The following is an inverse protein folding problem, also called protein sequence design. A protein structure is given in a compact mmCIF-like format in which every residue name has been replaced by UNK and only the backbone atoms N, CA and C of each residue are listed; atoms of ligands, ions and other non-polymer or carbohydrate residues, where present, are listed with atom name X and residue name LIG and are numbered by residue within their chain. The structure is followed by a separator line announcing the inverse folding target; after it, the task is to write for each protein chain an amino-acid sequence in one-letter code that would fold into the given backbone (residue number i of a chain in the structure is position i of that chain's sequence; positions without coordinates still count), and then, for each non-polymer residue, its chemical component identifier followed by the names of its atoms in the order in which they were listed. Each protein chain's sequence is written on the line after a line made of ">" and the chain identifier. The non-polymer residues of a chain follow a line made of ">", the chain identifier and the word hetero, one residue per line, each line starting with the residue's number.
data_IF_585256212834
#
_entry.id   IF_585256212834
#
_cell.length_a   1.000
_cell.length_b   1.000
_cell.length_c   1.000
_cell.angle_alpha   90.00
_cell.angle_beta   90.00
_cell.angle_gamma   90.00
#
_symmetry.space_group_name_H-M   'P 1'
#
loop_
_entity.id
_entity.type
_entity.pdbx_description
1 polymer ?
#
# COMPACT_ATOMS: atom_id res chain seq x y z
N UNK A 1 21.21 16.07 -2.63
CA UNK A 1 21.52 16.89 -4.10
C UNK A 1 20.65 17.56 -4.11
N UNK A 2 21.92 18.72 -5.10
CA UNK A 2 21.25 20.17 -5.19
C UNK A 2 19.97 19.90 -6.12
N UNK A 3 19.71 21.26 -5.75
CA UNK A 3 18.44 21.26 -7.15
C UNK A 3 18.02 21.19 -8.18
N UNK A 4 19.26 21.02 -9.21
CA UNK A 4 20.02 21.12 -10.23
C UNK A 4 19.95 19.33 -10.93
N UNK A 5 20.46 18.63 -9.82
CA UNK A 5 21.03 17.40 -10.07
C UNK A 5 19.04 16.68 -9.79
N UNK A 6 18.50 17.29 -9.22
CA UNK A 6 17.17 16.62 -8.47
C UNK A 6 15.92 16.81 -9.40
N UNK A 7 16.38 17.83 -9.91
CA UNK A 7 15.31 18.35 -11.45
C UNK A 7 15.29 17.01 -12.62
N UNK A 8 17.26 17.44 -13.10
CA UNK A 8 17.44 16.40 -13.80
C UNK A 8 16.80 15.01 -13.20
N UNK A 9 16.78 14.60 -12.23
CA UNK A 9 16.41 13.11 -11.77
C UNK A 9 14.89 12.87 -12.04
N UNK A 10 13.89 13.84 -11.72
CA UNK A 10 12.92 14.28 -12.09
C UNK A 10 12.33 13.83 -13.12
N UNK A 11 12.95 15.27 -14.05
CA UNK A 11 12.62 15.25 -15.76
C UNK A 11 13.36 13.72 -16.26
N UNK A 12 14.15 13.19 -15.54
CA UNK A 12 14.38 11.64 -16.72
C UNK A 12 13.14 10.53 -15.65
N UNK A 13 13.12 10.44 -14.80
CA UNK A 13 11.74 9.55 -14.38
C UNK A 13 10.21 10.23 -14.79
N UNK A 14 10.29 11.12 -15.29
CA UNK A 14 8.98 11.69 -16.09
C UNK A 14 8.97 10.72 -17.68
N UNK A 15 10.49 11.34 -17.78
CA UNK A 15 10.72 10.81 -19.35
C UNK A 15 10.38 9.40 -20.14
N UNK A 16 10.58 8.46 -18.72
CA UNK A 16 10.69 6.64 -18.83
C UNK A 16 8.93 6.44 -18.44
N UNK A 17 8.12 7.38 -18.53
CA UNK A 17 6.66 7.77 -17.89
C UNK A 17 6.59 6.92 -16.59
N UNK A 18 7.32 6.76 -15.67
CA UNK A 18 6.53 7.01 -14.14
C UNK A 18 5.60 8.13 -13.85
N UNK A 19 4.35 7.83 -13.41
CA UNK A 19 3.73 8.42 -12.91
C UNK A 19 2.92 8.94 -11.16
N UNK A 20 3.81 8.03 -10.31
CA UNK A 20 3.64 8.36 -8.88
C UNK A 20 5.21 8.01 -8.94
N UNK A 21 5.74 9.64 -8.26
CA UNK A 21 7.33 10.04 -7.79
C UNK A 21 7.35 10.65 -6.60
N UNK A 22 8.38 9.55 -5.89
CA UNK A 22 8.62 10.14 -4.57
C UNK A 22 9.93 11.24 -4.37
N UNK A 23 9.32 12.76 -4.38
CA UNK A 23 10.28 13.76 -4.52
C UNK A 23 11.04 14.29 -3.51
N UNK A 24 10.74 14.36 -2.19
CA UNK A 24 11.11 15.00 -1.04
C UNK A 24 11.09 14.25 0.69
N UNK A 25 11.42 14.44 1.49
CA UNK A 25 11.02 14.11 2.69
C UNK A 25 10.95 16.00 3.54
N UNK A 26 9.82 16.57 3.09
CA UNK A 26 10.12 17.83 3.38
C UNK A 26 9.69 18.19 4.88
N UNK A 27 9.16 17.38 5.54
CA UNK A 27 9.24 18.27 6.93
C UNK A 27 10.32 17.63 7.80
N UNK A 28 11.36 16.98 7.60
CA UNK A 28 12.78 16.71 8.06
C UNK A 28 13.46 17.57 7.18
N UNK A 29 13.42 18.48 6.48
CA UNK A 29 14.69 19.27 5.96
C UNK A 29 14.20 20.34 4.95
N UNK A 30 14.78 21.08 4.85
CA UNK A 30 14.50 22.46 4.51
C UNK A 30 14.81 22.85 2.80
N UNK A 31 15.88 21.83 2.31
CA UNK A 31 16.25 21.72 0.97
C UNK A 31 15.31 20.94 0.18
N UNK A 32 14.55 20.11 1.14
CA UNK A 32 13.35 19.15 0.33
C UNK A 32 12.08 19.98 0.14
N UNK A 33 12.09 20.59 1.27
CA UNK A 33 10.87 21.29 1.33
C UNK A 33 11.10 22.15 -0.10
N UNK A 34 11.68 23.03 0.18
CA UNK A 34 12.15 24.20 -1.67
C UNK A 34 12.30 23.52 -2.86
N UNK A 35 12.31 22.13 -2.82
CA UNK A 35 12.55 21.52 -3.84
C UNK A 35 11.31 20.94 -4.24
N UNK A 36 10.49 20.66 -3.25
CA UNK A 36 8.98 20.42 -3.51
C UNK A 36 8.74 21.65 -4.04
N UNK A 37 8.39 22.89 -3.46
CA UNK A 37 7.77 24.49 -3.79
C UNK A 37 8.07 24.81 -4.78
N UNK A 38 9.55 24.52 -5.59
CA UNK A 38 10.22 25.03 -6.70
C UNK A 38 9.24 23.71 -7.52
N UNK A 39 9.04 22.54 -7.73
CA UNK A 39 8.53 22.33 -8.63
C UNK A 39 6.88 22.28 -9.20
N UNK A 40 6.19 22.62 -7.45
CA UNK A 40 4.87 23.32 -7.79
C UNK A 40 4.92 24.89 -8.32
N UNK A 41 5.76 25.43 -7.98
CA UNK A 41 5.57 27.10 -8.08
C UNK A 41 6.04 27.27 -9.74
N UNK A 42 6.98 26.41 -10.11
CA UNK A 42 7.40 26.56 -11.63
C UNK A 42 6.11 25.54 -12.42
N UNK A 43 5.20 25.05 -11.97
CA UNK A 43 4.35 23.83 -12.88
C UNK A 43 5.46 23.09 -13.38
N UNK A 44 6.19 22.85 -12.84
CA UNK A 44 7.19 21.50 -13.79
C UNK A 44 6.38 20.18 -13.17
N UNK A 45 5.29 19.81 -12.99
CA UNK A 45 4.48 18.26 -12.69
C UNK A 45 3.49 18.44 -13.51
N UNK A 46 3.72 16.96 -14.27
CA UNK A 46 2.37 17.27 -15.36
C UNK A 46 1.56 16.64 -14.85
N UNK A 47 0.82 16.86 -16.07
CA UNK A 47 -1.01 16.33 -15.26
C UNK A 47 -1.55 14.98 -14.88
N UNK A 48 -0.49 14.04 -15.61
CA UNK A 48 -0.50 12.62 -14.97
C UNK A 48 0.40 12.70 -14.30
N UNK A 49 1.25 12.63 -13.75
CA UNK A 49 2.17 12.39 -12.52
C UNK A 49 1.28 13.16 -11.15
N UNK A 50 1.84 12.39 -10.41
CA UNK A 50 1.54 12.28 -8.89
C UNK A 50 2.83 12.66 -7.39
N UNK A 51 3.15 13.69 -6.92
CA UNK A 51 4.25 13.81 -6.33
C UNK A 51 3.98 13.42 -4.68
N UNK A 52 4.50 12.70 -3.66
CA UNK A 52 4.90 13.10 -2.45
C UNK A 52 4.52 14.29 -1.57
N UNK A 53 3.66 15.05 -1.51
CA UNK A 53 3.78 15.81 -1.14
C UNK A 53 2.24 17.07 -0.05
N UNK A 54 2.72 18.03 0.39
CA UNK A 54 1.58 18.61 1.19
C UNK A 54 1.21 19.30 0.99
N UNK A 55 1.43 20.63 0.16
CA UNK A 55 0.40 21.63 0.21
C UNK A 55 0.81 22.26 -1.33
N UNK A 56 -0.25 22.62 -2.35
CA UNK A 56 -0.18 23.08 -2.93
C UNK A 56 -0.34 22.20 -4.77
N UNK A 57 -0.51 21.07 -4.34
CA UNK A 57 0.11 20.22 -5.39
C UNK A 57 -1.70 20.59 -6.19
N UNK A 58 -2.36 19.63 -7.41
CA UNK A 58 -3.49 19.06 -7.69
C UNK A 58 -3.39 17.84 -7.52
N UNK A 59 -2.74 17.10 -7.05
CA UNK A 59 -3.20 15.25 -6.48
C UNK A 59 -1.49 15.17 -6.04
N UNK A 60 -1.49 14.68 -4.50
CA UNK A 60 -0.88 14.11 -3.82
C UNK A 60 -0.54 12.84 -2.94
N UNK A 61 0.24 12.27 -2.86
CA UNK A 61 0.35 11.22 -2.40
C UNK A 61 0.89 11.57 -0.30
N UNK A 62 0.17 11.28 0.13
CA UNK A 62 1.03 11.15 2.21
C UNK A 62 1.51 10.03 1.74
N UNK A 63 2.48 9.83 1.99
CA UNK A 63 3.22 8.13 2.60
C UNK A 63 3.67 8.00 4.51
N UNK A 64 3.16 8.04 5.05
CA UNK A 64 3.26 7.40 6.72
C UNK A 64 3.87 6.35 7.08
N UNK A 65 5.06 6.41 7.77
CA UNK A 65 5.38 4.97 8.27
C UNK A 65 5.82 4.96 9.80
N UNK A 66 6.14 4.48 9.78
CA UNK A 66 6.72 3.86 11.60
C UNK A 66 7.37 2.62 11.76
N UNK A 67 8.51 2.49 12.53
CA UNK A 67 9.70 1.55 12.58
C UNK A 67 8.69 0.55 13.78
N UNK A 68 8.24 -0.94 13.10
CA UNK A 68 7.31 -1.92 13.92
C UNK A 68 8.13 -2.91 13.92
N UNK A 69 9.39 -2.82 13.93
CA UNK A 69 9.54 -4.19 14.48
C UNK A 69 10.27 -4.84 16.25
N UNK A 70 10.52 -5.56 16.33
CA UNK A 70 10.58 -5.95 17.73
C UNK A 70 12.02 -5.02 18.64
N UNK A 71 12.67 -4.98 17.97
CA UNK A 71 13.96 -4.41 18.24
C UNK A 71 13.17 -2.88 18.47
N UNK A 72 12.79 -2.39 17.45
CA UNK A 72 12.82 -0.50 17.44
C UNK A 72 11.57 -0.28 18.61
N UNK A 73 10.36 -1.44 18.75
CA UNK A 73 9.62 -1.15 19.48
C UNK A 73 9.97 -0.85 21.08
N UNK A 74 10.69 -1.64 21.34
CA UNK A 74 11.38 -2.25 23.04
C UNK A 74 12.54 -1.19 23.40
N UNK A 75 13.43 -0.99 22.47
CA UNK A 75 14.38 -0.20 22.36
C UNK A 75 15.12 1.17 22.13
N UNK A 76 14.28 1.33 20.88
CA UNK A 76 14.17 2.80 20.53
C UNK A 76 12.53 3.29 20.49
N UNK A 77 11.74 3.02 20.85
CA UNK A 77 10.62 4.04 21.53
C UNK A 77 9.41 3.61 22.78
N UNK A 78 10.78 2.09 23.58
CA UNK A 78 9.96 2.12 24.39
C UNK A 78 8.19 1.80 24.45
N UNK A 79 7.89 1.34 23.52
CA UNK A 79 6.14 1.00 23.40
C UNK A 79 6.37 -0.23 23.21
N UNK A 80 5.01 -1.15 23.22
CA UNK A 80 4.16 -2.30 23.23
C UNK A 80 3.66 -2.35 21.96
N UNK A 81 3.27 -3.24 21.44
CA UNK A 81 2.10 -3.50 20.48
C UNK A 81 1.40 -2.35 20.08
N UNK A 82 0.68 -2.29 21.32
CA UNK A 82 -0.77 -1.48 21.35
C UNK A 82 -0.45 -0.05 20.88
N UNK A 83 0.76 0.83 21.96
CA UNK A 83 1.21 1.70 21.72
C UNK A 83 1.57 2.43 20.17
N UNK A 84 2.38 1.52 19.98
CA UNK A 84 3.37 1.22 17.95
C UNK A 84 1.94 1.58 17.45
N UNK A 85 1.07 0.93 17.37
CA UNK A 85 -0.66 0.66 16.47
C UNK A 85 -0.97 2.38 17.18
N UNK A 86 -1.40 2.40 18.02
CA UNK A 86 -2.06 3.68 18.46
C UNK A 86 -0.76 5.53 17.88
N UNK A 87 -0.13 5.08 17.57
CA UNK A 87 1.20 6.09 17.24
C UNK A 87 1.02 5.64 15.57
N UNK A 88 1.10 4.97 15.01
CA UNK A 88 0.22 5.01 13.56
C UNK A 88 -1.39 5.76 12.79
N UNK A 89 -2.12 5.09 13.88
CA UNK A 89 -3.33 5.27 13.69
C UNK A 89 -3.73 7.04 14.41
N UNK A 90 -2.87 7.32 15.22
CA UNK A 90 -2.97 8.75 15.56
C UNK A 90 -2.51 9.59 14.75
N UNK A 91 -1.22 9.36 13.94
CA UNK A 91 -0.63 9.66 12.81
C UNK A 91 -1.85 10.22 11.72
N UNK A 92 -2.39 8.89 11.62
CA UNK A 92 -3.37 8.79 10.16
C UNK A 92 -4.48 9.82 10.23
N UNK A 93 -5.47 9.86 11.49
CA UNK A 93 -6.42 10.52 11.88
C UNK A 93 -5.78 12.25 11.75
N UNK A 94 -4.73 12.36 12.05
CA UNK A 94 -3.99 13.63 11.88
C UNK A 94 -4.27 14.30 10.39
N UNK A 95 -3.47 13.15 9.55
CA UNK A 95 -3.60 13.32 8.56
C UNK A 95 -4.77 13.49 7.49
N UNK A 96 -5.85 12.92 7.89
CA UNK A 96 -7.33 13.13 7.79
C UNK A 96 -7.96 14.39 7.83
N UNK A 97 -7.21 15.10 9.03
CA UNK A 97 -7.89 16.10 9.62
C UNK A 97 -7.38 17.49 8.20
N UNK A 98 -6.08 16.94 7.99
CA UNK A 98 -5.10 18.19 7.42
C UNK A 98 -5.79 18.21 6.07
N UNK A 99 -6.11 16.61 5.33
CA UNK A 99 -6.17 16.62 4.25
C UNK A 99 -7.52 17.18 3.90
N UNK A 100 -8.41 17.46 5.10
CA UNK A 100 -9.90 17.90 4.77
C UNK A 100 -9.73 19.73 4.75
N UNK A 101 -8.75 20.37 5.16
CA UNK A 101 -8.61 21.48 5.21
C UNK A 101 -7.93 21.98 3.94
N UNK A 102 -7.84 21.43 2.84
CA UNK A 102 -7.16 21.27 1.25
C UNK A 102 -8.34 20.39 0.73
N UNK A 103 -9.29 20.69 0.37
CA UNK A 103 -10.33 19.80 -0.34
C UNK A 103 -10.11 20.06 -1.82
N UNK A 104 -9.41 20.69 -2.75
CA UNK A 104 -8.92 20.76 -3.68
C UNK A 104 -8.05 20.10 -4.36
N UNK A 105 -7.54 19.54 -3.51
CA UNK A 105 -6.18 18.29 -3.29
C UNK A 105 -6.91 16.70 -3.20
N UNK A 106 -6.30 16.17 -4.61
CA UNK A 106 -6.68 15.09 -4.39
C UNK A 106 -5.76 14.04 -3.51
N UNK A 107 -5.82 13.56 -2.99
CA UNK A 107 -5.17 12.93 -2.02
C UNK A 107 -5.46 11.72 -1.75
N UNK A 108 -4.00 11.11 -1.77
CA UNK A 108 -3.89 9.57 -1.83
C UNK A 108 -3.06 9.36 -0.82
N UNK A 109 -3.22 8.08 0.32
CA UNK A 109 -2.59 8.15 1.29
C UNK A 109 -2.13 6.67 0.81
N UNK A 110 -0.68 6.38 1.84
CA UNK A 110 0.62 5.43 2.13
C UNK A 110 0.60 5.04 3.76
N UNK A 111 0.86 3.57 3.88
CA UNK A 111 1.46 3.58 5.16
C UNK A 111 2.54 2.19 4.96
N UNK A 112 3.99 2.45 5.33
CA UNK A 112 4.37 1.28 5.57
C UNK A 112 4.73 0.86 6.85
N UNK A 113 4.67 -0.44 7.35
CA UNK A 113 5.03 -0.89 8.77
C UNK A 113 6.61 -0.93 8.53
N UNK A 114 7.56 0.09 8.67
CA UNK A 114 8.77 0.03 8.42
C UNK A 114 9.80 -0.97 9.36
N UNK A 115 10.66 -1.33 9.05
CA UNK A 115 11.48 -2.61 9.51
C UNK A 115 10.88 -4.05 8.95
N UNK A 116 9.68 -3.83 8.40
CA UNK A 116 8.87 -4.81 7.92
C UNK A 116 9.66 -6.29 7.93
N UNK A 117 10.67 -6.23 7.27
CA UNK A 117 11.96 -7.86 7.49
C UNK A 117 11.59 -8.24 8.55
N UNK A 118 11.74 -7.19 9.94
CA UNK A 118 12.02 -7.97 11.24
C UNK A 118 10.86 -7.67 12.05
N UNK A 119 9.88 -7.66 11.21
CA UNK A 119 8.39 -7.36 12.20
C UNK A 119 7.84 -8.81 12.18
N UNK A 120 7.11 -9.00 13.13
CA UNK A 120 5.83 -10.13 13.22
C UNK A 120 4.68 -9.98 12.30
N UNK A 121 4.63 -10.97 10.74
CA UNK A 121 3.26 -10.77 10.10
C UNK A 121 2.59 -10.44 10.55
N UNK A 122 1.56 -11.39 12.04
CA UNK A 122 0.41 -11.18 12.46
C UNK A 122 0.19 -9.70 13.32
N UNK A 123 1.38 -9.19 13.58
CA UNK A 123 1.52 -7.60 14.16
C UNK A 123 1.88 -6.63 12.84
N UNK A 124 2.40 -6.90 11.90
CA UNK A 124 1.99 -6.50 10.59
C UNK A 124 1.02 -5.93 10.00
N UNK A 125 0.40 -6.91 9.97
CA UNK A 125 -1.27 -7.36 9.21
C UNK A 125 -1.95 -6.33 10.16
N UNK A 126 -1.82 -6.42 11.49
CA UNK A 126 -2.96 -6.10 12.77
C UNK A 126 -2.50 -3.88 12.61
N UNK A 127 -1.39 -3.66 12.37
CA UNK A 127 -1.04 -2.25 12.32
C UNK A 127 -1.28 -1.49 11.37
N UNK A 128 -1.06 -2.42 9.89
CA UNK A 128 -1.68 -1.82 8.46
C UNK A 128 -3.46 -1.24 8.64
N UNK A 129 -3.86 -3.17 9.24
CA UNK A 129 -5.23 -2.66 9.14
C UNK A 129 -5.65 -1.47 9.94
N UNK A 130 -5.42 -1.31 10.96
CA UNK A 130 -5.72 -0.58 12.21
C UNK A 130 -5.67 0.77 11.28
N UNK A 131 -4.35 0.98 10.42
CA UNK A 131 -4.82 2.25 9.91
C UNK A 131 -5.25 2.41 8.52
N UNK A 132 -5.61 1.60 7.94
CA UNK A 132 -6.71 1.33 6.71
C UNK A 132 -8.02 1.24 7.74
N UNK A 133 -8.50 1.24 8.74
CA UNK A 133 -9.66 1.40 8.81
C UNK A 133 -10.01 3.11 9.68
N UNK A 134 -8.56 3.88 9.70
CA UNK A 134 -8.70 4.91 9.56
C UNK A 134 -9.05 6.01 8.20
N UNK A 135 -8.45 5.02 7.00
CA UNK A 135 -8.75 6.37 5.70
C UNK A 135 -9.21 5.45 4.55
N UNK A 136 -9.87 3.87 5.28
CA UNK A 136 -10.75 3.77 4.12
C UNK A 136 -11.48 2.55 5.05
N UNK A 137 -12.42 3.10 5.73
CA UNK A 137 -13.25 1.77 6.78
C UNK A 137 -14.05 1.07 6.43
N UNK A 138 -14.09 1.34 4.78
CA UNK A 138 -15.08 -0.19 3.82
C UNK A 138 -13.75 -0.82 2.98
N UNK A 139 -12.54 -0.63 3.54
CA UNK A 139 -11.11 -1.53 2.67
C UNK A 139 -11.02 -2.27 3.29
N UNK A 140 -12.18 -3.16 4.34
CA UNK A 140 -12.18 -4.29 4.60
C UNK A 140 -13.54 -5.17 4.31
N UNK A 141 -13.45 -6.03 2.82
CA UNK A 141 -14.22 -7.03 2.64
C UNK A 141 -14.74 -7.76 3.47
N UNK A 142 -15.65 -8.18 4.10
CA UNK A 142 -16.30 -9.04 5.10
C UNK A 142 -16.02 -10.17 4.71
N UNK A 143 -15.09 -10.52 3.47
CA UNK A 143 -14.34 -12.07 3.39
C UNK A 143 -13.31 -11.93 4.49
N UNK A 144 -13.12 -12.44 5.49
CA UNK A 144 -12.39 -12.56 6.38
C UNK A 144 -11.45 -14.15 5.16
N UNK A 145 -10.77 -13.97 4.66
CA UNK A 145 -9.87 -14.62 3.86
C UNK A 145 -8.34 -14.94 4.37
N UNK A 146 -7.90 -15.61 4.67
CA UNK A 146 -6.23 -15.84 5.24
C UNK A 146 -5.28 -16.89 4.42
N UNK A 147 -4.11 -16.36 3.90
CA UNK A 147 -3.02 -17.30 3.16
C UNK A 147 -2.48 -18.35 3.96
N UNK A 148 -2.93 -19.43 3.50
CA UNK A 148 -2.13 -20.19 4.95
C UNK A 148 -0.99 -20.92 3.83
N UNK A 149 -1.48 -21.06 2.76
CA UNK A 149 0.25 -21.10 1.89
C UNK A 149 0.57 -20.15 0.63
N UNK A 150 1.55 -20.44 0.24
CA UNK A 150 1.99 -19.46 -0.81
C UNK A 150 2.93 -19.50 -1.38
N UNK A 151 3.10 -20.57 -2.37
CA UNK A 151 4.25 -20.58 -3.10
C UNK A 151 4.25 -19.99 -4.75
N UNK A 152 5.91 -19.66 -4.90
CA UNK A 152 5.83 -18.74 -6.36
C UNK A 152 6.86 -19.61 -7.06
N UNK A 153 7.04 -19.62 -8.34
CA UNK A 153 8.26 -20.45 -9.04
C UNK A 153 8.12 -20.08 -10.40
N UNK A 154 9.67 -19.26 -11.48
CA UNK A 154 9.29 -19.87 -12.57
C UNK A 154 9.40 -20.66 -13.72
N UNK A 155 8.10 -20.97 -14.32
CA UNK A 155 8.25 -21.66 -15.10
C UNK A 155 9.02 -22.13 -16.13
N UNK A 156 9.98 -21.01 -16.23
CA UNK A 156 10.50 -21.34 -17.86
C UNK A 156 11.76 -20.13 -17.29
N UNK A 157 12.89 -20.86 -18.37
CA UNK A 157 14.25 -20.00 -17.70
C UNK A 157 14.47 -18.65 -19.00
N UNK A 158 15.60 -17.31 -18.50
CA UNK A 158 15.82 -16.56 -19.50
C UNK A 158 14.89 -15.09 -19.16
N UNK A 159 14.88 -14.59 -19.86
CA UNK A 159 14.13 -12.67 -19.81
C UNK A 159 12.63 -12.73 -20.29
N UNK A 160 12.43 -13.86 -20.61
CA UNK A 160 10.63 -14.18 -20.79
C UNK A 160 9.93 -15.00 -20.09
N UNK A 161 10.45 -15.64 -18.91
CA UNK A 161 10.14 -16.23 -18.14
C UNK A 161 8.70 -15.94 -17.16
N UNK A 162 7.80 -16.67 -17.53
CA UNK A 162 6.43 -16.47 -16.67
C UNK A 162 6.32 -17.03 -15.46
N UNK A 163 6.12 -16.40 -14.37
CA UNK A 163 6.07 -16.67 -12.79
C UNK A 163 4.62 -17.19 -12.72
N UNK A 164 4.45 -18.59 -12.07
CA UNK A 164 3.33 -19.34 -11.60
C UNK A 164 3.39 -19.32 -10.08
N UNK A 165 2.31 -18.63 -9.30
CA UNK A 165 1.85 -18.49 -8.11
C UNK A 165 1.20 -19.89 -7.67
N UNK A 166 0.86 -19.90 -6.61
CA UNK A 166 0.02 -21.02 -6.04
C UNK A 166 -0.62 -20.31 -4.63
N UNK A 167 -1.71 -19.92 -4.51
CA UNK A 167 -2.43 -20.06 -2.88
C UNK A 167 -3.29 -20.71 -2.35
N UNK A 168 -3.22 -21.14 -1.00
CA UNK A 168 -4.19 -21.77 0.11
C UNK A 168 -4.60 -20.90 0.47
N UNK A 169 -6.08 -20.76 0.75
CA UNK A 169 -6.26 -20.34 1.55
C UNK A 169 -7.29 -20.63 2.39
N UNK A 170 -7.71 -20.20 3.69
CA UNK A 170 -9.13 -20.68 4.59
C UNK A 170 -9.88 -19.28 5.03
N UNK A 171 -10.92 -19.55 5.28
CA UNK A 171 -11.70 -18.04 5.76
C UNK A 171 -13.32 -18.98 6.17
N UNK A 172 -14.08 -17.85 6.88
CA UNK A 172 -15.14 -18.29 7.79
C UNK A 172 -16.64 -18.57 6.67
N UNK A 173 -16.28 -18.10 5.68
CA UNK A 173 -17.25 -18.28 5.09
C UNK A 173 -17.54 -19.73 4.32
N UNK A 174 -16.54 -20.01 3.77
CA UNK A 174 -16.17 -21.64 3.08
C UNK A 174 -15.88 -22.42 3.89
N UNK A 175 -16.17 -23.81 3.81
CA UNK A 175 -15.10 -24.79 4.63
C UNK A 175 -14.57 -25.35 4.16
N UNK A 176 -13.49 -25.43 4.72
CA UNK A 176 -12.09 -26.69 4.51
C UNK A 176 -11.31 -25.39 3.51
N UNK A 177 -9.63 -26.30 3.28
CA UNK A 177 -8.98 -25.22 2.49
C UNK A 177 -9.45 -24.89 1.04
N UNK A 178 -9.11 -23.79 0.31
CA UNK A 178 -9.15 -23.63 -1.10
C UNK A 178 -7.82 -23.22 -1.51
N UNK A 179 -7.38 -24.01 -2.92
CA UNK A 179 -6.14 -23.47 -3.60
C UNK A 179 -6.84 -22.32 -4.74
N UNK A 180 -5.85 -21.65 -4.98
CA UNK A 180 -5.55 -20.78 -5.99
C UNK A 180 -4.52 -20.60 -6.86
N UNK A 181 -4.48 -20.79 -8.22
CA UNK A 181 -3.37 -20.66 -8.99
C UNK A 181 -3.36 -19.06 -10.21
N UNK A 182 -1.82 -18.69 -10.40
CA UNK A 182 -2.00 -17.40 -11.20
C UNK A 182 -0.78 -17.66 -12.14
N UNK A 183 -0.94 -17.51 -12.84
CA UNK A 183 0.61 -17.33 -14.47
C UNK A 183 0.22 -15.72 -14.78
N UNK A 184 1.28 -15.24 -15.28
CA UNK A 184 1.50 -14.08 -15.46
C UNK A 184 3.54 -13.61 -16.02
N UNK A 185 3.93 -13.16 -16.52
CA UNK A 185 5.02 -12.49 -17.07
C UNK A 185 5.53 -11.84 -16.22
N UNK A 186 4.54 -11.20 -15.45
CA UNK A 186 4.87 -10.33 -14.02
C UNK A 186 4.77 -11.06 -12.30
N UNK A 187 5.46 -11.32 -11.85
CA UNK A 187 5.94 -12.18 -10.05
C UNK A 187 4.02 -11.71 -9.60
N UNK A 188 4.21 -9.76 -9.42
CA UNK A 188 3.19 -9.69 -8.40
C UNK A 188 1.30 -9.72 -8.97
N UNK A 189 1.47 -9.49 -10.37
CA UNK A 189 0.24 -10.50 -11.12
C UNK A 189 -0.09 -11.50 -11.14
N UNK A 190 1.20 -12.42 -11.28
CA UNK A 190 0.50 -14.35 -10.71
C UNK A 190 -0.14 -14.28 -9.67
N UNK A 191 0.36 -13.60 -8.71
CA UNK A 191 0.29 -14.12 -6.80
C UNK A 191 -1.08 -13.63 -6.95
N UNK A 192 -1.16 -11.78 -7.62
CA UNK A 192 -2.80 -11.99 -7.50
C UNK A 192 -4.16 -12.54 -7.92
N UNK A 193 -3.39 -13.55 -9.22
CA UNK A 193 -4.66 -13.74 -10.36
C UNK A 193 -4.62 -15.10 -9.00
N UNK A 194 -3.78 -15.78 -8.56
CA UNK A 194 -3.53 -16.39 -7.99
C UNK A 194 -4.55 -16.63 -6.96
N UNK A 195 -4.40 -15.23 -5.51
CA UNK A 195 -5.53 -14.94 -4.56
C UNK A 195 -7.09 -15.00 -5.22
N UNK A 196 -7.27 -14.12 -6.69
CA UNK A 196 -8.48 -14.05 -7.14
C UNK A 196 -9.14 -15.36 -7.85
N UNK A 197 -8.07 -16.29 -8.38
CA UNK A 197 -8.54 -17.36 -8.27
C UNK A 197 -9.02 -18.51 -6.79
N UNK A 198 -8.76 -18.34 -5.81
CA UNK A 198 -9.23 -19.05 -5.14
C UNK A 198 -10.17 -18.54 -4.16
N UNK A 199 -10.27 -17.15 -4.10
CA UNK A 199 -11.37 -16.14 -3.33
C UNK A 199 -12.90 -16.15 -4.57
N UNK A 200 -12.77 -16.54 -5.78
CA UNK A 200 -13.36 -16.84 -6.81
C UNK A 200 -14.05 -18.35 -6.75
N UNK A 201 -13.25 -19.25 -6.19
CA UNK A 201 -13.98 -20.55 -5.63
C UNK A 201 -14.84 -20.97 -4.24
N UNK A 202 -13.88 -19.99 -3.41
CA UNK A 202 -14.69 -19.44 -2.29
C UNK A 202 -16.10 -18.58 -2.76
N UNK A 203 -16.42 -18.22 -3.36
CA UNK A 203 -17.81 -17.47 -4.12
C UNK A 203 -18.64 -18.45 -4.41
N UNK A 204 -17.80 -19.43 -5.59
CA UNK A 204 -18.95 -20.35 -5.33
C UNK A 204 -19.42 -21.10 -4.38
N UNK A 205 -18.80 -21.27 -3.16
CA UNK A 205 -18.89 -22.49 -2.13
C UNK A 205 -20.32 -21.80 -0.76
N UNK A 206 -20.15 -20.19 -0.96
CA UNK A 206 -21.06 -19.52 -0.36
C UNK A 206 -22.56 -19.51 -0.55
N UNK A 207 -23.51 -19.71 -0.03
CA UNK A 207 -24.75 -19.22 -0.14
C UNK A 207 -25.20 -17.83 -1.33
N UNK A 208 -26.34 -18.42 -1.73
CA UNK A 208 -26.75 -16.83 -3.18
C UNK A 208 -26.71 -16.07 -2.25
N UNK A 209 -27.11 -15.60 -1.26
CA UNK A 209 -27.37 -14.66 -0.36
C UNK A 209 -26.33 -14.19 0.10
N UNK A 210 -25.64 -14.92 0.70
CA UNK A 210 -24.20 -14.11 1.06
C UNK A 210 -23.17 -13.65 -0.37
N UNK A 211 -23.17 -14.44 -1.31
CA UNK A 211 -23.15 -13.86 -2.89
C UNK A 211 -23.16 -12.63 -3.17
N UNK A 212 -24.55 -12.31 -2.93
CA UNK A 212 -25.17 -11.08 -3.53
C UNK A 212 -24.78 -9.94 -2.02
N UNK A 213 -24.46 -10.04 -1.15
CA UNK A 213 -24.19 -9.43 0.06
C UNK A 213 -22.54 -9.23 -0.55
N UNK A 214 -21.90 -9.51 -0.48
CA UNK A 214 -20.38 -9.94 -1.36
C UNK A 214 -20.44 -8.92 -2.50
N UNK A 215 -21.09 -8.99 -3.26
CA UNK A 215 -20.73 -8.05 -4.68
C UNK A 215 -21.41 -7.40 -4.59
N UNK A 216 -22.22 -6.69 -3.34
CA UNK A 216 -22.54 -5.26 -2.90
C UNK A 216 -21.52 -4.88 -2.41
N UNK A 217 -21.00 -5.10 -1.73
CA UNK A 217 -19.50 -4.35 -1.28
C UNK A 217 -18.43 -3.70 -2.44
N UNK A 218 -18.47 -4.68 -3.29
CA UNK A 218 -17.86 -3.96 -4.75
C UNK A 218 -18.12 -3.07 -5.89
N UNK A 219 -19.41 -2.62 -5.90
CA UNK A 219 -20.42 -1.90 -6.57
C UNK A 219 -20.98 -0.66 -6.06
#
# INVERSE_FOLDING_TARGET
>A
MNIQRKLRLFELLVSIGCKEIEVAFPSASQTEFDFVRYLIEQELIPDDVTIQVLKGAKRAIVHLYNATSVVFRRVVFGLDRLGTINLAVSAAKLFTELAAEQPDINWQFQYSPEIFTATELDFAQEICNAVLDVWNPHHSTKLDVQIHHYEERSRNGGSNADAIAYVEIAGDLFQGLLHGVGIHSNIVTASILAILSAVNRALLRVNTETQAEILKLYL
#
